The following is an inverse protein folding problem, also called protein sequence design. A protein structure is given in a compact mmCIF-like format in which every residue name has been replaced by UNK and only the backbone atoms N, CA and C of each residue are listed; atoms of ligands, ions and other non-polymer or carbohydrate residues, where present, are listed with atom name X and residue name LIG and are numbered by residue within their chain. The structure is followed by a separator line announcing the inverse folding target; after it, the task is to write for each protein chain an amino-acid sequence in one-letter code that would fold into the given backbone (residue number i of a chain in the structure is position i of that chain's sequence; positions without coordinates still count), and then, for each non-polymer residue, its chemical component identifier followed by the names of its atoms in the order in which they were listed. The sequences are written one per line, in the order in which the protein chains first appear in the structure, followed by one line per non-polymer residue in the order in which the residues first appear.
data_IF_112213059866
#
_entry.id   IF_112213059866
#
_cell.length_a   1.000
_cell.length_b   1.000
_cell.length_c   1.000
_cell.angle_alpha   90.00
_cell.angle_beta   90.00
_cell.angle_gamma   90.00
#
_symmetry.space_group_name_H-M   'P 1'
#
loop_
_entity.id
_entity.type
_entity.pdbx_description
1 polymer ?
#
# COMPACT_ATOMS: atom_id res chain seq x y z
N UNK A 1 -15.24 -6.20 -4.28
CA UNK A 1 -14.65 -6.36 -2.76
C UNK A 1 -14.53 -7.54 -2.19
N UNK A 2 -14.00 -7.82 -0.98
CA UNK A 2 -14.51 -8.83 -0.32
C UNK A 2 -15.31 -8.24 1.10
N UNK A 3 -16.00 -9.35 1.42
CA UNK A 3 -17.23 -9.41 2.57
C UNK A 3 -16.78 -10.59 3.51
N UNK A 4 -17.24 -10.04 4.43
CA UNK A 4 -17.62 -11.35 5.75
C UNK A 4 -18.59 -11.47 6.58
N UNK A 5 -19.11 -12.97 6.69
CA UNK A 5 -20.47 -12.76 7.42
C UNK A 5 -19.90 -12.54 8.98
N UNK A 6 -20.44 -11.78 9.80
CA UNK A 6 -20.51 -11.68 11.17
C UNK A 6 -21.51 -11.47 11.59
N UNK A 7 -21.64 -12.35 12.78
CA UNK A 7 -22.93 -13.08 13.72
C UNK A 7 -22.82 -12.32 15.09
N UNK A 8 -23.43 -11.32 15.35
CA UNK A 8 -23.67 -11.03 17.02
C UNK A 8 -23.77 -12.19 18.21
N UNK A 9 -24.08 -11.59 19.23
CA UNK A 9 -24.29 -12.49 20.37
C UNK A 9 -26.29 -12.46 20.44
N UNK A 10 -26.88 -11.70 19.70
CA UNK A 10 -28.51 -11.67 19.62
C UNK A 10 -28.72 -12.69 18.18
N UNK A 11 -27.46 -13.44 17.77
CA UNK A 11 -28.03 -14.13 16.60
C UNK A 11 -27.91 -13.34 15.50
N UNK A 12 -28.48 -12.70 15.25
CA UNK A 12 -27.86 -11.36 13.92
C UNK A 12 -27.30 -11.42 13.19
N UNK A 13 -27.16 -11.77 12.07
CA UNK A 13 -26.38 -11.74 10.71
C UNK A 13 -26.11 -10.64 9.92
N UNK A 14 -24.79 -10.20 9.87
CA UNK A 14 -23.98 -9.17 9.20
C UNK A 14 -23.36 -9.24 7.90
N UNK A 15 -23.71 -8.84 7.02
CA UNK A 15 -22.57 -9.10 5.63
C UNK A 15 -21.46 -7.81 5.84
N UNK A 16 -20.75 -7.98 6.44
CA UNK A 16 -19.49 -6.70 6.32
C UNK A 16 -18.75 -6.55 5.72
N UNK A 17 -18.41 -5.75 4.93
CA UNK A 17 -17.41 -5.18 3.88
C UNK A 17 -15.71 -5.51 4.42
N UNK A 18 -14.96 -5.32 3.71
CA UNK A 18 -13.36 -5.50 3.83
C UNK A 18 -13.29 -3.58 4.32
N UNK A 19 -12.67 -3.81 5.17
CA UNK A 19 -12.45 -2.56 5.98
C UNK A 19 -13.45 -1.55 7.30
N UNK A 20 -14.04 -2.67 7.58
CA UNK A 20 -14.96 -2.56 8.74
C UNK A 20 -14.93 -3.82 9.43
N UNK A 21 -14.60 -3.31 11.05
CA UNK A 21 -14.71 -4.89 12.22
C UNK A 21 -15.72 -4.47 12.60
N UNK A 22 -16.40 -5.71 13.48
CA UNK A 22 -17.16 -5.43 15.13
C UNK A 22 -15.68 -5.27 15.89
N UNK A 23 -16.16 -4.30 16.65
CA UNK A 23 -15.79 -4.25 18.21
C UNK A 23 -16.77 -5.16 19.23
N UNK A 24 -16.68 -5.71 19.97
CA UNK A 24 -17.33 -6.17 20.81
C UNK A 24 -16.74 -6.32 22.48
N UNK A 25 -16.50 -5.33 23.27
CA UNK A 25 -15.74 -5.05 24.53
C UNK A 25 -16.98 -5.26 25.73
N UNK A 26 -16.36 -5.09 26.46
CA UNK A 26 -17.63 -5.16 27.57
C UNK A 26 -18.37 -3.48 27.97
N UNK A 27 -17.48 -2.57 27.76
CA UNK A 27 -17.96 -1.48 27.37
C UNK A 27 -18.31 -0.96 25.83
N UNK A 28 -17.99 -0.78 24.80
CA UNK A 28 -17.82 -0.25 24.13
C UNK A 28 -17.74 -1.85 22.80
N UNK A 29 -19.57 -1.26 22.10
CA UNK A 29 -19.77 -1.97 21.09
C UNK A 29 -20.11 -1.17 19.71
N UNK A 30 -20.01 -1.61 18.59
CA UNK A 30 -19.89 -0.88 17.56
C UNK A 30 -19.13 -1.44 16.13
N UNK A 31 -19.00 -0.43 15.18
CA UNK A 31 -17.98 -1.11 13.85
C UNK A 31 -16.77 -0.15 13.90
N UNK A 32 -15.75 -0.70 14.05
CA UNK A 32 -14.50 0.60 13.49
C UNK A 32 -14.15 0.01 11.76
N UNK A 33 -14.48 1.23 11.13
CA UNK A 33 -13.92 1.48 9.85
C UNK A 33 -12.18 1.76 9.93
N UNK A 34 -11.87 0.91 9.39
CA UNK A 34 -10.37 0.72 8.66
C UNK A 34 -10.09 1.09 7.37
N UNK A 35 -9.50 2.61 7.22
CA UNK A 35 -9.31 3.01 5.75
C UNK A 35 -8.82 4.24 6.19
N UNK A 36 -7.53 4.45 5.72
CA UNK A 36 -6.59 5.58 6.38
C UNK A 36 -6.79 6.19 7.50
N UNK A 37 -6.70 5.22 8.24
CA UNK A 37 -6.69 5.13 9.91
C UNK A 37 -7.86 4.54 10.42
N UNK A 38 -8.65 5.07 11.55
CA UNK A 38 -9.54 4.21 12.65
C UNK A 38 -10.46 5.29 12.51
N UNK A 39 -11.78 4.48 12.66
CA UNK A 39 -13.25 5.63 13.36
C UNK A 39 -13.69 4.39 13.62
N UNK A 40 -14.52 4.99 15.00
CA UNK A 40 -15.40 3.78 15.54
C UNK A 40 -16.77 4.30 15.46
N UNK A 41 -17.72 3.65 15.32
CA UNK A 41 -19.52 3.97 15.12
C UNK A 41 -20.20 2.89 15.68
N UNK A 42 -20.52 3.39 17.32
CA UNK A 42 -20.95 2.81 17.81
C UNK A 42 -22.40 2.49 17.94
N UNK A 43 -22.62 1.51 18.30
CA UNK A 43 -24.32 0.52 18.40
C UNK A 43 -25.44 1.79 19.02
N UNK A 44 -24.79 2.23 20.46
CA UNK A 44 -25.89 2.62 21.40
C UNK A 44 -26.71 2.03 21.82
N UNK A 45 -26.09 0.84 22.03
CA UNK A 45 -26.92 0.03 22.34
C UNK A 45 -26.50 -1.33 22.86
N UNK A 46 -26.80 -1.89 24.42
CA UNK A 46 -26.24 -3.06 25.02
C UNK A 46 -26.74 -4.13 24.18
N UNK A 47 -28.20 -4.29 23.84
CA UNK A 47 -28.60 -5.53 23.05
C UNK A 47 -28.44 -5.68 21.29
N UNK A 48 -27.67 -4.88 20.78
CA UNK A 48 -26.79 -4.81 19.54
C UNK A 48 -27.83 -4.37 18.40
N UNK A 49 -29.06 -3.66 18.70
CA UNK A 49 -30.40 -3.26 18.01
C UNK A 49 -29.75 -2.00 17.25
N UNK A 50 -28.49 -1.28 17.75
CA UNK A 50 -28.10 -0.53 16.82
C UNK A 50 -26.94 -0.99 15.77
N UNK A 51 -26.75 -2.00 16.20
CA UNK A 51 -25.96 -2.47 15.24
C UNK A 51 -26.01 -2.40 13.71
N UNK A 52 -27.29 -2.48 13.34
CA UNK A 52 -27.59 -2.19 11.78
C UNK A 52 -27.31 -0.76 11.30
N UNK A 53 -27.98 0.05 11.99
CA UNK A 53 -27.33 1.90 11.63
C UNK A 53 -26.15 1.49 11.65
N UNK A 54 -25.62 1.32 12.35
CA UNK A 54 -24.08 1.78 12.84
C UNK A 54 -23.40 1.15 11.64
N UNK A 55 -23.49 0.17 11.66
CA UNK A 55 -22.86 -0.38 10.38
C UNK A 55 -23.42 0.64 8.83
N UNK A 56 -24.42 0.99 8.99
CA UNK A 56 -24.92 1.45 8.04
C UNK A 56 -23.70 3.33 7.46
N UNK A 57 -23.86 3.86 8.72
CA UNK A 57 -22.89 4.85 9.02
C UNK A 57 -21.73 4.68 8.61
N UNK A 58 -21.23 3.23 8.77
CA UNK A 58 -19.54 3.12 8.84
C UNK A 58 -19.35 2.42 7.05
N UNK A 59 -20.35 2.08 6.79
CA UNK A 59 -20.23 1.55 5.54
C UNK A 59 -19.97 3.11 4.75
N UNK A 60 -21.16 3.71 4.52
CA UNK A 60 -21.59 5.16 4.29
C UNK A 60 -20.52 6.18 4.29
N UNK A 61 -19.41 6.14 5.43
CA UNK A 61 -18.35 6.93 5.40
C UNK A 61 -16.33 5.65 4.71
N UNK A 62 -16.60 4.68 5.10
CA UNK A 62 -16.07 3.66 3.96
C UNK A 62 -16.51 4.45 2.33
N UNK A 63 -17.15 4.16 1.94
CA UNK A 63 -17.87 5.11 0.40
C UNK A 63 -17.34 6.20 0.41
N UNK A 64 -17.61 7.13 1.13
CA UNK A 64 -16.83 8.61 0.99
C UNK A 64 -15.22 8.65 1.43
N UNK A 65 -14.67 7.68 1.86
CA UNK A 65 -13.08 7.65 2.11
C UNK A 65 -12.94 6.93 0.82
N UNK A 66 -13.34 5.84 0.36
CA UNK A 66 -13.05 5.28 -0.73
C UNK A 66 -12.66 5.84 -2.27
N UNK A 67 -13.78 7.26 -2.10
CA UNK A 67 -13.99 8.41 -3.20
C UNK A 67 -12.91 9.30 -3.02
N UNK A 68 -12.63 9.82 -1.74
CA UNK A 68 -11.86 10.62 -1.81
C UNK A 68 -10.82 10.85 -1.75
N UNK A 69 -9.86 9.42 -1.04
CA UNK A 69 -8.76 9.01 -0.59
C UNK A 69 -7.78 8.33 -1.08
N UNK A 70 -6.84 8.04 -1.54
CA UNK A 70 -6.35 7.40 -2.25
C UNK A 70 -5.90 6.06 -1.55
N UNK A 71 -6.04 4.57 -2.57
CA UNK A 71 -5.84 3.60 -1.77
C UNK A 71 -5.23 3.28 -0.79
N UNK A 72 -5.11 2.65 0.13
CA UNK A 72 -3.93 2.27 1.38
C UNK A 72 -3.23 1.55 0.09
N UNK A 73 -1.93 1.68 0.17
CA UNK A 73 -0.56 0.58 -0.16
C UNK A 73 0.03 0.68 1.01
N UNK A 74 0.74 -1.20 0.51
CA UNK A 74 1.72 -1.83 0.99
C UNK A 74 3.37 -1.14 0.70
N UNK A 75 3.13 -0.25 -0.08
CA UNK A 75 4.62 -0.13 -0.25
C UNK A 75 5.26 0.66 1.12
N UNK A 76 6.74 -0.09 1.60
CA UNK A 76 7.36 1.34 2.40
C UNK A 76 7.28 2.70 1.48
N UNK A 77 7.06 3.39 2.95
CA UNK A 77 7.44 4.71 2.60
C UNK A 77 8.96 5.25 3.32
N UNK A 78 9.55 4.72 3.93
CA UNK A 78 11.16 4.73 4.97
C UNK A 78 11.92 3.24 4.86
N UNK A 79 13.13 3.98 4.15
CA UNK A 79 13.88 2.69 5.11
C UNK A 79 13.78 1.71 5.79
N UNK A 80 14.44 0.47 5.75
CA UNK A 80 14.50 -0.13 6.99
C UNK A 80 15.18 0.05 7.97
N UNK A 81 14.95 0.32 9.01
CA UNK A 81 15.78 0.06 10.20
C UNK A 81 17.86 -0.59 10.24
N UNK A 82 17.19 -1.82 9.28
CA UNK A 82 18.52 -2.69 9.49
C UNK A 82 19.02 -2.16 7.97
N UNK A 83 19.07 -1.48 7.28
CA UNK A 83 19.68 -0.73 5.87
C UNK A 83 20.60 0.49 6.79
N UNK A 84 21.69 -0.15 6.48
CA UNK A 84 23.08 0.42 6.52
C UNK A 84 23.91 1.67 5.48
N UNK A 85 22.85 1.82 4.68
CA UNK A 85 23.26 2.77 3.65
C UNK A 85 21.99 3.89 3.50
N UNK A 86 22.00 5.16 2.97
CA UNK A 86 21.46 6.29 3.21
C UNK A 86 20.60 6.38 1.52
N UNK A 87 20.53 5.19 0.79
CA UNK A 87 19.86 5.00 -0.52
C UNK A 87 17.97 4.89 -0.30
N UNK A 88 17.71 5.57 -0.95
CA UNK A 88 16.23 5.45 -1.06
C UNK A 88 15.61 4.35 -0.95
N UNK A 89 14.35 3.85 -0.59
CA UNK A 89 13.75 2.83 -0.19
C UNK A 89 13.76 2.23 -1.61
N UNK A 90 13.70 0.73 -2.20
CA UNK A 90 13.54 0.23 -3.29
C UNK A 90 14.86 -0.12 -4.36
N UNK A 91 16.18 1.18 -3.64
CA UNK A 91 17.03 1.88 -4.15
C UNK A 91 18.14 0.62 -3.48
N UNK A 92 18.68 0.08 -3.92
CA UNK A 92 20.44 -0.94 -3.58
C UNK A 92 21.52 -0.81 -4.76
N UNK A 93 22.71 -0.60 -4.24
CA UNK A 93 24.23 -0.73 -4.91
C UNK A 93 24.98 0.60 -3.67
N UNK A 94 25.47 1.12 -4.33
CA UNK A 94 26.36 0.62 -5.81
C UNK A 94 26.71 -0.98 -5.72
N UNK A 95 26.20 -1.32 -7.21
CA UNK A 95 26.54 -3.11 -7.17
C UNK A 95 27.25 -3.17 -8.21
N UNK A 96 28.67 -3.50 -7.90
CA UNK A 96 29.57 -4.06 -8.85
C UNK A 96 29.75 -5.51 -9.52
N UNK A 97 30.30 -5.71 -10.64
CA UNK A 97 29.52 -6.91 -10.78
C UNK A 97 31.06 -6.86 -12.42
N UNK A 98 31.48 -8.18 -12.59
CA UNK A 98 32.23 -8.51 -13.68
C UNK A 98 31.41 -9.45 -14.63
N UNK A 99 31.05 -9.05 -15.46
CA UNK A 99 29.99 -9.69 -16.45
C UNK A 99 31.11 -10.85 -17.21
N UNK A 100 30.88 -12.10 -17.54
CA UNK A 100 31.54 -13.06 -18.26
C UNK A 100 31.86 -12.66 -19.58
N UNK A 101 33.24 -12.22 -20.20
CA UNK A 101 33.69 -11.64 -21.13
C UNK A 101 34.33 -10.37 -21.30
N UNK A 102 33.74 -9.74 -20.42
CA UNK A 102 34.58 -8.27 -20.15
C UNK A 102 35.12 -8.44 -19.11
N UNK A 103 36.26 -7.47 -19.62
CA UNK A 103 38.08 -7.23 -19.04
C UNK A 103 37.65 -6.46 -17.60
N UNK A 104 36.35 -5.52 -17.85
CA UNK A 104 36.71 -4.43 -16.78
C UNK A 104 35.11 -4.18 -15.72
N UNK A 105 35.34 -3.97 -14.51
CA UNK A 105 33.83 -4.55 -14.04
C UNK A 105 32.87 -2.91 -14.10
N UNK A 106 31.82 -3.41 -13.79
CA UNK A 106 30.51 -2.20 -14.44
C UNK A 106 29.93 -2.00 -12.42
N UNK A 107 29.83 -0.93 -12.60
CA UNK A 107 28.90 -0.61 -11.46
C UNK A 107 27.44 0.12 -11.97
N UNK A 108 26.09 -0.44 -11.13
CA UNK A 108 25.21 0.10 -11.14
C UNK A 108 24.28 0.01 -9.91
N UNK A 109 22.68 1.23 -9.91
CA UNK A 109 21.94 0.41 -9.00
C UNK A 109 20.65 -0.28 -9.33
N UNK A 110 20.41 -1.39 -8.63
CA UNK A 110 19.30 -2.24 -8.70
C UNK A 110 18.20 -1.25 -8.27
N UNK A 111 16.92 -1.19 -9.21
CA UNK A 111 15.90 -0.22 -8.57
C UNK A 111 14.77 -1.65 -8.72
N UNK A 112 14.01 -1.90 -7.26
CA UNK A 112 12.36 -3.02 -7.20
C UNK A 112 11.57 -1.54 -7.65
N UNK A 113 10.57 -1.86 -8.79
CA UNK A 113 9.61 -1.13 -9.24
C UNK A 113 8.29 -1.78 -9.08
N UNK A 114 7.72 -1.25 -8.09
CA UNK A 114 6.35 -1.67 -7.40
C UNK A 114 5.31 -2.01 -8.77
N UNK A 115 4.90 -2.97 -9.01
CA UNK A 115 3.34 -3.63 -9.83
C UNK A 115 2.53 -3.96 -9.20
N UNK A 116 0.71 -2.55 -9.25
CA UNK A 116 -0.43 -3.61 -8.52
C UNK A 116 -0.67 -4.65 -9.34
N UNK A 117 -1.13 -5.87 -8.03
CA UNK A 117 -1.56 -6.50 -8.72
C UNK A 117 -0.30 -8.50 -9.18
N UNK A 118 0.72 -7.42 -9.70
CA UNK A 118 1.78 -8.12 -10.06
C UNK A 118 3.04 -8.68 -9.06
N UNK A 119 4.51 -9.09 -9.25
CA UNK A 119 5.44 -9.22 -9.30
C UNK A 119 6.49 -7.68 -9.33
N UNK A 120 6.75 -7.43 -8.34
CA UNK A 120 7.69 -6.81 -8.42
C UNK A 120 8.71 -6.35 -9.42
N UNK A 121 9.20 -5.77 -10.27
CA UNK A 121 9.81 -5.76 -11.76
C UNK A 121 11.18 -4.88 -11.19
N UNK A 122 12.35 -5.70 -11.12
CA UNK A 122 14.04 -5.57 -10.93
C UNK A 122 14.73 -4.57 -12.19
N UNK A 123 15.17 -3.49 -12.15
CA UNK A 123 15.59 -2.84 -13.26
C UNK A 123 17.24 -2.22 -12.61
N UNK A 124 17.94 -2.58 -13.35
CA UNK A 124 19.33 -1.52 -13.25
C UNK A 124 19.54 -0.27 -13.54
N UNK A 125 20.23 0.37 -13.13
CA UNK A 125 20.45 2.04 -13.43
C UNK A 125 22.11 1.82 -13.73
N UNK A 126 23.00 1.68 -14.87
CA UNK A 126 24.39 1.82 -14.71
C UNK A 126 24.69 2.50 -14.31
N UNK A 127 25.65 3.20 -13.88
CA UNK A 127 26.88 3.90 -13.43
C UNK A 127 28.14 4.45 -14.01
N UNK A 128 28.63 3.21 -14.26
CA UNK A 128 29.87 3.27 -14.64
C UNK A 128 31.03 2.08 -15.47
N UNK A 129 32.20 2.00 -15.29
CA UNK A 129 33.25 0.63 -14.91
C UNK A 129 33.88 1.54 -14.28
N UNK A 130 34.50 0.80 -13.65
CA UNK A 130 35.88 1.17 -12.84
C UNK A 130 37.07 2.13 -13.44
N UNK A 131 37.01 2.57 -14.61
CA UNK A 131 37.95 3.23 -15.48
C UNK A 131 36.68 4.61 -15.57
N UNK A 132 35.41 4.98 -15.60
CA UNK A 132 34.28 5.60 -16.06
C UNK A 132 33.46 6.05 -14.94
N UNK A 133 34.12 5.61 -13.78
CA UNK A 133 33.12 5.74 -12.43
C UNK A 133 33.73 7.34 -12.26
N UNK A 134 32.48 7.99 -11.96
CA UNK A 134 32.47 9.71 -11.06
C UNK A 134 31.56 9.72 -10.10
N UNK A 135 31.98 10.41 -9.10
CA UNK A 135 30.92 11.48 -8.47
C UNK A 135 29.71 11.51 -9.12
N UNK A 136 29.81 12.52 -9.79
CA UNK A 136 28.37 13.30 -11.02
C UNK A 136 27.82 12.04 -11.40
N UNK A 137 28.52 10.90 -12.18
CA UNK A 137 27.81 9.85 -12.32
C UNK A 137 26.91 9.08 -11.70
N UNK A 138 27.71 8.63 -10.35
CA UNK A 138 26.79 8.45 -9.53
C UNK A 138 25.55 9.25 -9.35
N UNK A 139 25.52 10.10 -8.82
CA UNK A 139 24.23 11.71 -8.36
C UNK A 139 23.42 11.20 -9.84
N UNK A 140 23.97 11.32 -10.98
CA UNK A 140 22.97 11.47 -12.15
C UNK A 140 22.29 9.98 -12.28
N UNK A 141 22.62 8.99 -11.78
CA UNK A 141 22.50 7.65 -11.56
C UNK A 141 21.46 7.30 -10.55
N UNK A 142 21.72 7.87 -9.85
CA UNK A 142 21.08 8.13 -8.55
C UNK A 142 19.69 8.11 -8.53
N UNK A 143 20.17 9.86 -8.99
CA UNK A 143 18.58 10.61 -9.45
C UNK A 143 17.86 9.56 -10.06
N UNK A 144 18.17 9.39 -11.41
CA UNK A 144 17.31 8.55 -12.47
C UNK A 144 16.88 7.36 -11.91
N UNK A 145 17.57 6.48 -10.88
CA UNK A 145 16.93 5.49 -9.78
C UNK A 145 15.77 5.84 -9.28
N UNK A 146 15.74 6.96 -8.43
CA UNK A 146 15.17 7.58 -7.82
C UNK A 146 13.50 7.99 -8.31
N UNK A 147 13.76 8.73 -10.02
CA UNK A 147 12.84 9.13 -11.13
C UNK A 147 12.13 7.73 -11.07
N UNK A 148 12.65 6.61 -11.89
CA UNK A 148 12.20 5.81 -11.55
C UNK A 148 11.43 4.56 -11.23
N UNK A 149 11.87 4.84 -9.37
CA UNK A 149 10.69 4.12 -8.72
C UNK A 149 9.53 5.39 -8.51
N UNK A 150 9.85 6.50 -8.45
CA UNK A 150 8.85 7.00 -8.24
C UNK A 150 7.75 7.34 -8.84
N UNK A 151 8.04 7.17 -10.11
CA UNK A 151 7.35 6.85 -11.52
C UNK A 151 6.39 5.84 -11.01
N UNK A 152 6.91 4.50 -10.74
CA UNK A 152 6.45 3.40 -10.71
C UNK A 152 5.60 3.35 -9.63
N UNK A 153 5.78 3.90 -8.43
CA UNK A 153 4.91 4.01 -7.27
C UNK A 153 4.02 4.91 -7.80
N UNK A 154 3.91 5.79 -8.10
CA UNK A 154 2.45 7.07 -8.65
C UNK A 154 1.92 6.02 -9.44
N UNK A 155 1.97 5.18 -10.39
CA UNK A 155 1.80 4.24 -11.33
C UNK A 155 0.95 3.34 -10.27
N UNK A 156 1.86 2.39 -9.24
CA UNK A 156 0.81 1.92 -8.22
C UNK A 156 -0.07 2.27 -7.74
N UNK A 157 -0.06 3.15 -7.24
CA UNK A 157 -0.85 4.34 -6.20
C UNK A 157 -1.90 4.08 -7.41
N UNK A 158 -2.31 4.99 -8.34
CA UNK A 158 -3.12 5.39 -9.25
C UNK A 158 -3.70 3.70 -9.76
N UNK A 159 -3.23 3.04 -10.22
CA UNK A 159 -4.07 1.79 -10.60
C UNK A 159 -4.45 0.59 -9.08
N UNK A 160 -4.07 0.89 -7.87
CA UNK A 160 -4.40 0.50 -6.52
C UNK A 160 -5.99 1.52 -6.40
N UNK A 161 -6.01 2.40 -6.62
CA UNK A 161 -7.00 3.33 -6.43
C UNK A 161 -8.00 3.42 -7.21
N UNK A 162 -7.88 3.10 -8.33
CA UNK A 162 -8.76 2.78 -9.29
C UNK A 162 -9.31 1.62 -9.44
N UNK A 163 -8.70 0.15 -9.10
CA UNK A 163 -9.58 -0.62 -8.00
C UNK A 163 -10.19 -0.49 -7.18
N UNK A 164 -9.82 0.23 -6.25
CA UNK A 164 -10.43 0.17 -4.80
C UNK A 164 -11.75 1.14 -5.16
N UNK A 165 -11.86 1.65 -6.23
CA UNK A 165 -13.36 2.66 -6.54
C UNK A 165 -13.76 1.77 -7.10
N UNK A 166 -13.64 1.24 -8.35
CA UNK A 166 -14.46 0.27 -8.68
C UNK A 166 -15.35 -0.49 -7.94
N UNK A 167 -14.45 -1.33 -6.70
CA UNK A 167 -14.87 -2.13 -5.74
C UNK A 167 -16.01 -1.37 -4.83
N UNK A 168 -15.46 -0.04 -4.57
CA UNK A 168 -16.46 1.12 -3.94
C UNK A 168 -17.83 0.77 -4.53
N UNK A 169 -17.84 1.16 -5.73
CA UNK A 169 -19.28 1.46 -7.05
C UNK A 169 -20.00 0.19 -6.68
N UNK A 170 -19.86 -1.29 -6.71
CA UNK A 170 -19.81 -2.29 -6.48
C UNK A 170 -21.08 -2.54 -5.07
N UNK A 171 -20.23 -2.46 -3.91
CA UNK A 171 -20.85 -1.53 -2.62
C UNK A 171 -21.79 -0.70 -2.77
N UNK A 172 -21.75 0.56 -3.49
CA UNK A 172 -22.96 1.15 -3.63
C UNK A 172 -24.64 0.62 -4.08
N UNK A 173 -24.19 -0.13 -5.12
CA UNK A 173 -25.41 -0.81 -6.11
C UNK A 173 -25.95 -2.25 -4.81
N UNK A 174 -25.16 -2.37 -3.76
CA UNK A 174 -25.63 -3.52 -3.07
C UNK A 174 -26.37 -3.02 -1.89
#
# INVERSE_FOLDING_TARGET
MKFREVILFSGERFEVPQGIQRIDHNATHGWQLRYAGTKLFSDHSQDGTGAAEALAKATKELLRRITKLPAPSRLRRSPNENKTNDLPVGISGPIVRQRKGMSVRDCSFSVSLPRFGETAKRRSVYIGTENTYTVERYHAALAKAVELRTKAEETYQRAATKAKRAEGQVLKVK
#
